data_IF_418530079714
#
_entry.id   IF_418530079714
#
_cell.length_a   1.000
_cell.length_b   1.000
_cell.length_c   1.000
_cell.angle_alpha   90.00
_cell.angle_beta   90.00
_cell.angle_gamma   90.00
#
_symmetry.space_group_name_H-M   'P 1'
#
loop_
_entity.id
_entity.type
_entity.pdbx_description
1 polymer ?
#
# COMPACT_ATOMS: atom_id res chain seq x y z
N UNK A 1 50.28 -17.27 16.59
CA UNK A 1 49.95 -15.82 15.90
C UNK A 1 49.20 -16.55 14.66
N UNK A 2 47.68 -16.49 14.59
CA UNK A 2 46.95 -15.60 14.25
C UNK A 2 46.27 -15.53 13.09
N UNK A 3 45.02 -16.00 13.16
CA UNK A 3 43.31 -16.15 12.33
C UNK A 3 43.76 -15.01 12.14
N UNK A 4 42.73 -13.83 11.19
CA UNK A 4 41.73 -14.93 10.41
C UNK A 4 40.95 -14.40 9.24
N UNK A 5 40.13 -15.69 8.39
CA UNK A 5 39.12 -15.31 8.17
C UNK A 5 38.89 -13.81 7.14
N UNK A 6 38.26 -14.21 6.21
CA UNK A 6 37.56 -13.04 4.87
C UNK A 6 37.34 -13.50 3.76
N UNK A 7 35.39 -13.44 3.33
CA UNK A 7 34.91 -13.37 2.56
C UNK A 7 34.61 -11.85 1.83
N UNK A 8 35.33 -11.13 1.36
CA UNK A 8 34.88 -9.74 1.09
C UNK A 8 35.42 -9.30 -0.67
N UNK A 9 34.69 -8.86 -1.08
CA UNK A 9 33.22 -7.87 -0.82
C UNK A 9 32.70 -8.12 -2.77
N UNK A 10 31.13 -7.96 -2.70
CA UNK A 10 30.66 -7.73 -3.97
C UNK A 10 29.76 -6.21 -3.50
N UNK A 11 30.31 -5.25 -4.42
CA UNK A 11 30.01 -4.03 -4.35
C UNK A 11 28.49 -3.52 -3.80
N UNK A 12 28.59 -2.62 -3.27
CA UNK A 12 27.12 -1.72 -2.84
C UNK A 12 26.91 -1.08 -4.34
N UNK A 13 25.93 -1.10 -5.00
CA UNK A 13 25.32 -0.26 -5.56
C UNK A 13 23.95 -0.05 -4.39
N UNK A 14 24.13 0.63 -3.89
CA UNK A 14 23.34 1.67 -2.65
C UNK A 14 21.73 1.85 -3.47
N UNK A 15 21.31 0.99 -3.79
CA UNK A 15 19.73 0.97 -4.39
C UNK A 15 19.09 1.77 -2.80
N UNK A 16 19.24 3.38 -2.95
CA UNK A 16 18.06 4.08 -2.31
C UNK A 16 16.71 4.18 -2.54
N UNK A 17 16.08 2.05 -2.47
CA UNK A 17 14.85 2.10 -2.80
C UNK A 17 14.54 2.37 -0.71
N UNK A 18 13.64 2.76 -0.30
CA UNK A 18 13.33 3.07 1.05
C UNK A 18 12.88 1.43 1.33
N UNK A 19 14.07 0.83 2.40
CA UNK A 19 13.54 -0.35 3.05
C UNK A 19 12.57 -0.53 4.06
N UNK A 20 11.26 -0.39 3.57
CA UNK A 20 10.00 -0.26 3.90
C UNK A 20 10.09 -1.44 5.29
N UNK A 21 10.63 -1.88 5.82
CA UNK A 21 10.49 -2.82 7.12
C UNK A 21 8.86 -2.82 7.69
N UNK A 22 8.07 -2.15 7.27
CA UNK A 22 6.79 -1.38 8.03
C UNK A 22 5.69 -1.68 6.96
N UNK A 23 4.97 -2.86 6.97
CA UNK A 23 3.92 -3.29 6.00
C UNK A 23 2.59 -1.49 6.28
N UNK A 24 3.16 -0.25 6.42
CA UNK A 24 1.82 0.53 6.62
C UNK A 24 0.53 0.47 6.62
N UNK A 25 -0.28 0.15 7.19
CA UNK A 25 -1.81 -0.04 6.51
C UNK A 25 -2.40 1.16 6.30
N UNK A 26 -3.05 0.71 5.39
CA UNK A 26 -3.91 2.10 4.22
C UNK A 26 -4.82 2.20 5.18
N UNK A 27 -4.92 3.75 5.50
CA UNK A 27 -5.76 4.58 5.67
C UNK A 27 -7.15 4.41 5.28
N UNK A 28 -8.28 4.40 5.77
CA UNK A 28 -9.55 4.60 5.57
C UNK A 28 -10.02 5.49 4.70
N UNK A 29 -9.11 6.79 4.58
CA UNK A 29 -9.26 7.68 3.46
C UNK A 29 -8.71 6.94 2.18
N UNK A 30 -7.47 6.47 2.39
CA UNK A 30 -6.89 6.06 1.17
C UNK A 30 -7.35 4.86 0.42
N UNK A 31 -8.42 4.07 1.31
CA UNK A 31 -9.12 2.53 0.53
C UNK A 31 -10.24 3.58 0.18
N UNK A 32 -10.89 4.43 0.67
CA UNK A 32 -11.45 5.17 0.20
C UNK A 32 -11.73 5.94 -1.57
N UNK A 33 -10.48 5.93 -1.75
CA UNK A 33 -10.32 7.11 -2.67
C UNK A 33 -9.48 6.11 -3.38
N UNK A 34 -9.34 4.79 -3.21
CA UNK A 34 -9.14 3.84 -4.41
C UNK A 34 -10.12 3.18 -4.39
N UNK A 35 -10.63 2.98 -4.25
CA UNK A 35 -12.44 2.29 -3.86
C UNK A 35 -13.42 3.58 -5.00
N UNK A 36 -13.15 4.23 -5.16
CA UNK A 36 -13.74 5.49 -5.88
C UNK A 36 -13.08 5.53 -7.52
N UNK A 37 -11.73 5.87 -7.20
CA UNK A 37 -10.78 5.39 -8.87
C UNK A 37 -10.88 4.17 -8.98
N UNK A 38 -11.29 2.84 -8.65
CA UNK A 38 -11.68 1.85 -9.23
C UNK A 38 -12.97 1.89 -9.86
N UNK A 39 -13.98 2.36 -9.23
CA UNK A 39 -15.26 2.63 -9.96
C UNK A 39 -15.26 3.41 -10.92
N UNK A 40 -14.03 4.57 -11.07
CA UNK A 40 -14.39 5.42 -12.30
C UNK A 40 -13.66 5.06 -13.14
N UNK A 41 -12.68 4.37 -13.05
CA UNK A 41 -11.89 3.91 -14.50
C UNK A 41 -12.52 2.29 -14.95
N UNK A 42 -13.73 2.23 -14.78
CA UNK A 42 -14.01 0.91 -15.05
C UNK A 42 -13.92 -0.38 -14.74
N UNK A 43 -13.74 -0.61 -12.91
CA UNK A 43 -13.54 -1.63 -11.89
C UNK A 43 -12.21 -2.19 -12.56
N UNK A 44 -11.12 -1.99 -12.55
CA UNK A 44 -10.11 -2.89 -13.20
C UNK A 44 -8.83 -2.39 -12.11
N UNK A 45 -8.92 -3.89 -11.26
CA UNK A 45 -8.26 -3.90 -10.04
C UNK A 45 -6.85 -3.96 -10.40
N UNK A 46 -6.16 -4.11 -11.96
CA UNK A 46 -4.92 -4.30 -12.25
C UNK A 46 -4.45 -2.95 -12.52
N UNK A 47 -5.28 -1.95 -12.86
CA UNK A 47 -5.21 -0.77 -13.48
C UNK A 47 -4.94 0.07 -12.43
N UNK A 48 -6.01 -0.12 -10.93
CA UNK A 48 -6.35 0.55 -9.70
C UNK A 48 -4.67 0.23 -9.16
N UNK A 49 -4.33 -0.83 -9.06
CA UNK A 49 -2.37 -1.36 -8.37
C UNK A 49 -1.49 -0.54 -8.59
N UNK A 50 -1.81 -0.47 -10.37
CA UNK A 50 -0.35 0.18 -11.00
C UNK A 50 -0.74 1.69 -11.00
N UNK A 51 -2.08 2.84 -10.89
CA UNK A 51 -2.24 3.73 -10.60
C UNK A 51 -1.78 4.22 -9.41
N UNK A 52 -1.51 3.48 -8.13
CA UNK A 52 -1.93 3.48 -7.00
C UNK A 52 -0.21 3.17 -6.22
N UNK A 53 0.57 2.48 -7.07
CA UNK A 53 1.93 1.84 -7.06
C UNK A 53 2.93 2.85 -6.82
N UNK A 54 2.97 3.93 -7.86
CA UNK A 54 3.95 4.99 -7.58
C UNK A 54 3.23 6.36 -6.88
N UNK A 55 1.63 6.34 -5.95
CA UNK A 55 1.20 7.20 -5.68
C UNK A 55 1.52 6.41 -3.53
N UNK A 56 1.76 5.21 -3.64
CA UNK A 56 2.04 4.86 -2.23
C UNK A 56 2.51 3.88 -2.25
N UNK A 57 4.06 4.38 -2.67
CA UNK A 57 4.78 2.96 -2.68
C UNK A 57 5.22 2.23 -1.51
N UNK A 58 4.93 3.07 -0.09
CA UNK A 58 4.82 2.35 0.84
C UNK A 58 3.94 1.64 1.37
N UNK A 59 2.45 1.49 0.64
CA UNK A 59 1.74 0.65 0.85
C UNK A 59 1.80 -0.76 0.10
N UNK A 60 2.67 -0.45 -1.07
CA UNK A 60 2.62 -1.74 -1.43
C UNK A 60 1.37 -2.79 -2.21
N UNK A 61 0.21 -1.60 -2.99
CA UNK A 61 -0.84 -1.97 -3.46
C UNK A 61 -0.53 -2.74 -4.45
N UNK A 62 -1.24 -4.24 -4.42
CA UNK A 62 -1.41 -4.74 -5.18
C UNK A 62 -2.29 -5.45 -5.67
N UNK A 63 -2.34 -6.13 -6.71
CA UNK A 63 -3.82 -6.53 -7.56
C UNK A 63 -4.86 -7.30 -6.29
N UNK A 64 -4.35 -7.90 -5.57
CA UNK A 64 -4.84 -8.71 -4.10
C UNK A 64 -5.41 -7.78 -3.31
N UNK A 65 -4.90 -7.11 -3.10
CA UNK A 65 -4.99 -6.08 -1.96
C UNK A 65 -6.48 -5.43 -2.22
N UNK A 66 -6.39 -4.82 -4.01
CA UNK A 66 -7.36 -4.11 -4.28
C UNK A 66 -8.56 -4.95 -4.40
N UNK A 67 -8.57 -6.31 -4.59
CA UNK A 67 -9.55 -7.37 -4.64
C UNK A 67 -10.45 -7.35 -3.19
N UNK A 68 -9.32 -7.33 -2.39
CA UNK A 68 -9.88 -7.72 -0.70
C UNK A 68 -10.38 -6.55 -0.30
N UNK A 69 -9.82 -5.52 -0.89
CA UNK A 69 -10.53 -4.18 -0.31
C UNK A 69 -11.74 -4.03 -1.05
N UNK A 70 -11.98 -4.34 -2.72
CA UNK A 70 -13.44 -4.18 -2.92
C UNK A 70 -14.40 -5.33 -2.39
N UNK A 71 -14.14 -6.55 -1.74
CA UNK A 71 -14.91 -7.81 -1.29
C UNK A 71 -15.13 -6.87 -0.09
N UNK A 72 -14.39 -6.36 0.66
CA UNK A 72 -15.02 -5.25 2.03
C UNK A 72 -15.46 -4.19 1.98
N UNK A 73 -15.43 -3.45 0.64
CA UNK A 73 -15.64 -2.34 -0.11
C UNK A 73 -16.98 -1.55 1.03
N UNK A 74 -18.15 -2.55 1.36
CA UNK A 74 -19.52 -2.17 2.28
C UNK A 74 -19.16 -1.69 3.38
N UNK A 75 -17.90 -2.39 4.70
CA UNK A 75 -17.56 -2.57 5.51
C UNK A 75 -16.45 -1.02 5.57
N UNK A 76 -15.79 -0.73 4.34
CA UNK A 76 -14.80 0.84 4.39
C UNK A 76 -15.44 1.78 4.33
N UNK A 77 -16.76 1.46 3.66
CA UNK A 77 -17.95 2.79 3.40
C UNK A 77 -18.58 2.83 4.63
N UNK A 78 -19.38 1.92 5.18
CA UNK A 78 -19.24 1.79 6.41
C UNK A 78 -19.11 2.40 7.47
N UNK A 79 -17.91 1.86 7.39
CA UNK A 79 -15.99 3.11 8.63
C UNK A 79 -15.64 4.05 8.50
N UNK A 80 -15.89 4.39 6.70
CA UNK A 80 -16.08 5.90 6.14
C UNK A 80 -17.54 6.80 6.63
N UNK A 81 -18.53 6.30 6.68
CA UNK A 81 -19.45 6.91 6.97
C UNK A 81 -19.40 7.05 8.93
N UNK A 82 -19.12 6.56 9.54
CA UNK A 82 -19.51 6.64 11.14
C UNK A 82 -18.01 7.23 11.39
N UNK A 83 -16.54 7.39 10.97
CA UNK A 83 -15.77 8.15 11.21
C UNK A 83 -16.00 9.48 10.80
N UNK A 84 -16.43 9.98 9.30
CA UNK A 84 -17.14 11.08 9.00
C UNK A 84 -18.13 12.03 10.22
N UNK A 85 -18.68 11.31 11.16
CA UNK A 85 -19.59 11.08 11.72
C UNK A 85 -19.50 12.10 13.22
N UNK A 86 -18.26 10.93 14.15
CA UNK A 86 -17.60 11.47 14.97
C UNK A 86 -17.00 12.62 14.59
N UNK A 87 -16.43 13.62 13.82
CA UNK A 87 -15.89 14.54 13.67
C UNK A 87 -16.57 15.29 13.90
N UNK A 88 -17.84 15.37 13.59
CA UNK A 88 -18.94 16.28 13.99
C UNK A 88 -19.75 16.46 15.42
N UNK A 89 -18.63 16.04 16.40
CA UNK A 89 -19.32 16.63 18.16
C UNK A 89 -18.34 17.20 18.94
#
# INVERSE_FOLDING_TARGET
>A
PRIPNQPKKADTAADKRPVFTHKEIATLRQRIEILDWYHANGKNQTKTAKHFDPIYPNLRIKQPTVSAWVNEEDKWREQWAKSSSAERK
#
